data_IF_952734781973
#
_entry.id   IF_952734781973
#
_cell.length_a   1.000
_cell.length_b   1.000
_cell.length_c   1.000
_cell.angle_alpha   90.00
_cell.angle_beta   90.00
_cell.angle_gamma   90.00
#
_symmetry.space_group_name_H-M   'P 1'
#
loop_
_entity.id
_entity.type
_entity.pdbx_description
1 polymer ?
#
# COMPACT_ATOMS: atom_id res chain seq x y z
N UNK A 1 28.62 -36.06 36.58
CA UNK A 1 29.43 -35.87 35.27
C UNK A 1 29.13 -34.49 35.09
N UNK A 2 27.64 -34.09 34.58
CA UNK A 2 27.47 -33.31 33.82
C UNK A 2 27.86 -31.77 34.64
N UNK A 3 27.88 -31.38 35.98
CA UNK A 3 28.74 -30.21 36.67
C UNK A 3 30.13 -30.19 36.57
N UNK A 4 30.35 -31.04 36.34
CA UNK A 4 31.89 -31.72 36.28
C UNK A 4 32.68 -30.51 34.85
N UNK A 5 31.85 -30.96 33.75
CA UNK A 5 32.04 -30.36 32.58
C UNK A 5 31.50 -29.39 32.58
N UNK A 6 30.74 -28.90 32.93
CA UNK A 6 29.99 -27.04 32.66
C UNK A 6 31.43 -26.06 33.66
N UNK A 7 31.60 -26.57 34.24
CA UNK A 7 32.64 -26.03 35.77
C UNK A 7 33.55 -25.62 34.78
N UNK A 8 34.27 -26.96 33.85
CA UNK A 8 35.41 -27.39 33.14
C UNK A 8 35.36 -26.19 31.85
N UNK A 9 33.91 -26.41 31.30
CA UNK A 9 33.65 -25.28 29.70
C UNK A 9 33.90 -24.16 30.39
N UNK A 10 33.50 -23.48 31.40
CA UNK A 10 33.63 -22.09 31.87
C UNK A 10 34.69 -21.42 31.91
N UNK A 11 35.60 -22.59 32.73
CA UNK A 11 37.05 -22.37 33.37
C UNK A 11 38.15 -21.89 32.01
N UNK A 12 37.92 -22.90 31.52
CA UNK A 12 38.44 -22.27 29.80
C UNK A 12 37.58 -21.31 28.64
N UNK A 13 36.62 -20.58 28.99
CA UNK A 13 35.69 -19.86 28.45
C UNK A 13 36.88 -18.49 29.02
N UNK A 14 36.73 -18.74 30.48
CA UNK A 14 37.82 -17.52 31.07
C UNK A 14 39.36 -17.37 30.91
N UNK A 15 39.67 -18.73 30.38
CA UNK A 15 41.06 -18.78 30.36
C UNK A 15 41.22 -18.16 28.71
N UNK A 16 40.54 -18.53 28.00
CA UNK A 16 40.84 -17.65 26.28
C UNK A 16 39.95 -16.46 26.22
N UNK A 17 39.83 -15.74 27.14
CA UNK A 17 39.01 -14.39 26.88
C UNK A 17 38.48 -13.98 25.37
N UNK A 18 40.30 -13.64 25.09
CA UNK A 18 39.90 -12.78 23.45
C UNK A 18 39.74 -13.64 22.41
N UNK A 19 39.91 -15.47 22.13
CA UNK A 19 39.47 -15.68 21.32
C UNK A 19 38.10 -16.42 21.45
N UNK A 20 37.33 -16.50 22.94
CA UNK A 20 36.19 -17.04 23.11
C UNK A 20 35.28 -15.55 22.55
N UNK A 21 35.60 -14.05 22.61
CA UNK A 21 34.95 -12.84 22.23
C UNK A 21 34.90 -12.81 20.85
N UNK A 22 35.98 -12.98 20.06
CA UNK A 22 36.21 -13.08 18.67
C UNK A 22 35.11 -13.93 18.20
N UNK A 23 35.21 -15.20 18.50
CA UNK A 23 34.27 -15.79 18.30
C UNK A 23 32.64 -16.27 18.54
N UNK A 24 32.46 -14.95 19.39
CA UNK A 24 31.02 -15.35 19.98
C UNK A 24 30.60 -14.15 19.29
N UNK A 25 31.45 -13.24 18.87
CA UNK A 25 30.99 -11.61 18.05
C UNK A 25 31.05 -12.42 16.02
N UNK A 26 31.68 -13.13 15.46
CA UNK A 26 31.83 -14.08 14.22
C UNK A 26 30.50 -14.63 14.27
N UNK A 27 29.59 -15.18 15.40
CA UNK A 27 28.66 -16.15 15.32
C UNK A 27 27.45 -15.34 15.50
N UNK A 28 27.63 -14.27 16.45
CA UNK A 28 26.36 -13.68 16.46
C UNK A 28 26.34 -12.77 15.44
N UNK A 29 27.25 -12.10 14.65
CA UNK A 29 27.23 -11.43 13.09
C UNK A 29 26.59 -12.55 12.41
N UNK A 30 27.08 -13.75 12.14
CA UNK A 30 26.58 -14.48 11.12
C UNK A 30 25.09 -15.20 11.60
N UNK A 31 24.41 -15.52 12.74
CA UNK A 31 23.15 -15.61 13.25
C UNK A 31 22.24 -14.23 12.82
N UNK A 32 22.86 -12.80 12.64
CA UNK A 32 21.87 -11.91 12.77
C UNK A 32 22.03 -11.70 10.97
N UNK A 33 22.91 -11.80 10.50
CA UNK A 33 22.98 -11.74 8.88
C UNK A 33 22.16 -13.06 8.20
N UNK A 34 21.96 -14.47 9.14
CA UNK A 34 21.31 -15.22 8.21
C UNK A 34 19.81 -14.80 8.71
N UNK A 35 19.18 -14.45 9.52
CA UNK A 35 18.09 -13.91 10.27
C UNK A 35 17.54 -12.66 9.39
N UNK A 36 18.13 -11.84 9.06
CA UNK A 36 17.97 -10.84 8.12
C UNK A 36 17.51 -11.73 7.02
N UNK A 37 18.49 -12.37 6.06
CA UNK A 37 18.24 -12.86 4.65
C UNK A 37 17.12 -13.78 4.82
N UNK A 38 16.70 -14.59 5.93
CA UNK A 38 15.74 -15.50 6.15
C UNK A 38 14.23 -14.52 5.96
N UNK A 39 14.27 -13.17 7.34
CA UNK A 39 13.15 -12.25 6.99
C UNK A 39 12.62 -11.77 5.47
N UNK A 40 14.30 -11.09 5.13
CA UNK A 40 14.06 -10.56 3.66
C UNK A 40 13.50 -11.42 2.54
N UNK A 41 14.09 -12.99 2.63
CA UNK A 41 13.42 -14.17 1.57
C UNK A 41 11.72 -13.91 1.96
N UNK A 42 11.16 -14.50 3.39
CA UNK A 42 9.96 -14.42 3.44
C UNK A 42 9.12 -12.87 3.67
N UNK A 43 9.57 -11.86 3.55
CA UNK A 43 8.92 -10.60 3.07
C UNK A 43 8.55 -10.89 1.61
N UNK A 44 9.52 -10.96 0.50
CA UNK A 44 9.41 -11.10 -1.03
C UNK A 44 8.25 -12.07 -1.03
N UNK A 45 8.22 -13.37 -0.40
CA UNK A 45 7.92 -14.78 -0.73
C UNK A 45 6.53 -14.84 -0.49
N UNK A 46 6.02 -13.57 0.10
CA UNK A 46 4.41 -12.99 1.09
C UNK A 46 3.90 -11.96 0.03
N UNK A 47 4.94 -11.40 -0.81
CA UNK A 47 4.50 -10.34 -1.81
C UNK A 47 2.92 -10.48 -2.26
N UNK A 48 1.65 -10.05 -2.14
CA UNK A 48 0.76 -10.11 -2.81
C UNK A 48 -0.13 -11.41 -2.62
N UNK A 49 0.02 -11.99 -1.38
CA UNK A 49 -0.55 -12.83 -0.64
C UNK A 49 -1.68 -12.49 -0.35
N UNK A 50 -2.16 -11.27 0.26
CA UNK A 50 -3.06 -10.67 0.86
C UNK A 50 -4.32 -10.47 0.04
N UNK A 51 -3.95 -10.47 -1.52
CA UNK A 51 -5.27 -10.75 -2.49
C UNK A 51 -5.44 -12.18 -2.72
N UNK A 52 -7.18 -12.20 -3.04
CA UNK A 52 -7.74 -13.75 -2.58
C UNK A 52 -7.15 -14.87 -4.12
N UNK A 53 -6.75 -13.67 -5.33
CA UNK A 53 -6.49 -14.80 -6.64
C UNK A 53 -4.77 -14.42 -6.98
N UNK A 54 -4.33 -13.96 -5.57
CA UNK A 54 -2.73 -13.49 -5.65
C UNK A 54 -1.73 -14.16 -6.88
N UNK A 55 -2.36 -15.54 -7.21
CA UNK A 55 -1.37 -16.50 -7.84
C UNK A 55 -1.63 -16.27 -9.56
N UNK A 56 -2.58 -15.66 -9.48
CA UNK A 56 -3.53 -15.53 -11.05
C UNK A 56 -3.19 -13.93 -11.53
N UNK A 57 -2.67 -13.15 -10.71
CA UNK A 57 -2.74 -11.53 -10.93
C UNK A 57 -1.38 -11.59 -11.60
N UNK A 58 -1.31 -10.35 -12.76
CA UNK A 58 0.07 -10.51 -13.59
C UNK A 58 -0.13 -9.10 -13.75
N UNK A 59 1.09 -8.23 -13.99
CA UNK A 59 1.27 -7.16 -14.77
C UNK A 59 1.27 -7.08 -15.94
N UNK A 60 1.12 -5.99 -16.39
CA UNK A 60 1.00 -5.52 -18.22
C UNK A 60 2.07 -5.09 -18.48
N UNK A 61 3.65 -4.98 -18.49
CA UNK A 61 4.37 -4.20 -18.56
C UNK A 61 4.92 -3.97 -20.20
N UNK A 62 5.23 -2.54 -20.65
CA UNK A 62 5.73 -2.62 -22.21
C UNK A 62 7.10 -2.37 -21.95
N UNK A 63 7.56 -3.28 -23.02
CA UNK A 63 9.07 -3.30 -23.04
C UNK A 63 9.36 -2.45 -24.28
N UNK A 64 10.48 -1.40 -24.54
CA UNK A 64 10.69 -1.05 -25.10
C UNK A 64 11.74 -1.55 -26.01
N UNK A 65 12.14 -1.67 -27.26
CA UNK A 65 13.30 -2.26 -27.58
C UNK A 65 14.76 -1.82 -27.52
N UNK A 66 14.51 -0.60 -26.89
CA UNK A 66 16.19 0.20 -27.24
C UNK A 66 16.36 0.25 -25.15
N UNK A 67 16.18 -0.23 -24.56
CA UNK A 67 16.31 -0.34 -23.05
C UNK A 67 15.47 -1.04 -22.05
N UNK A 68 15.23 -0.42 -21.07
CA UNK A 68 14.57 -1.16 -19.09
C UNK A 68 13.16 -0.86 -19.61
N UNK A 69 12.44 -2.21 -19.16
CA UNK A 69 11.25 -1.99 -18.48
C UNK A 69 10.65 -0.83 -18.38
N UNK A 70 9.99 -0.35 -18.70
CA UNK A 70 9.09 1.16 -18.85
C UNK A 70 7.75 -0.08 -17.84
N UNK A 71 8.49 1.01 -16.36
CA UNK A 71 7.29 0.48 -15.84
C UNK A 71 5.92 1.30 -15.39
N UNK A 72 5.08 1.16 -16.37
CA UNK A 72 3.66 1.65 -16.71
C UNK A 72 3.15 1.71 -18.58
N UNK A 73 1.74 1.13 -17.90
CA UNK A 73 1.34 0.66 -19.44
C UNK A 73 0.23 2.08 -19.61
N UNK A 74 0.79 2.84 -20.98
CA UNK A 74 -0.15 3.98 -20.70
C UNK A 74 -1.67 3.42 -20.96
N UNK A 75 -2.60 4.66 -20.76
CA UNK A 75 -3.95 4.73 -20.27
C UNK A 75 -4.92 4.17 -21.08
N UNK A 76 -4.57 4.96 -22.85
CA UNK A 76 -4.93 4.29 -24.20
C UNK A 76 -4.47 3.20 -24.21
N UNK A 77 -3.30 2.21 -23.93
CA UNK A 77 -3.50 1.20 -24.53
C UNK A 77 -4.27 -0.10 -23.76
N UNK A 78 -4.54 0.73 -22.32
CA UNK A 78 -4.95 -0.31 -21.65
C UNK A 78 -6.83 -0.27 -22.04
N UNK A 79 -7.00 0.50 -22.54
CA UNK A 79 -8.30 0.64 -23.57
C UNK A 79 -8.22 -0.51 -24.79
N UNK A 80 -7.38 -0.38 -25.50
CA UNK A 80 -7.22 -1.10 -26.90
C UNK A 80 -7.00 -2.29 -26.07
N UNK A 81 -6.46 -2.91 -25.01
CA UNK A 81 -6.55 -4.12 -24.57
C UNK A 81 -7.51 -4.87 -23.89
N UNK A 82 -8.24 -3.78 -23.14
CA UNK A 82 -9.86 -4.15 -22.75
C UNK A 82 -10.55 -4.63 -23.41
N UNK A 83 -10.52 -3.84 -25.13
CA UNK A 83 -11.29 -4.34 -26.47
C UNK A 83 -11.08 -5.47 -27.13
N UNK A 84 -9.74 -6.03 -26.52
CA UNK A 84 -9.20 -7.64 -27.15
C UNK A 84 -9.81 -8.56 -26.35
N UNK A 85 -10.71 -9.42 -26.65
CA UNK A 85 -11.31 -10.39 -25.72
C UNK A 85 -10.07 -11.81 -25.93
N UNK A 86 -9.34 -11.50 -24.56
CA UNK A 86 -8.04 -13.36 -24.71
C UNK A 86 -8.89 -13.65 -23.66
N UNK A 87 -9.28 -15.18 -24.33
CA UNK A 87 -10.02 -16.42 -23.75
C UNK A 87 -9.09 -16.47 -22.06
N UNK A 88 -8.19 -16.69 -22.30
CA UNK A 88 -7.06 -16.79 -20.64
C UNK A 88 -7.57 -15.71 -19.62
N UNK A 89 -8.03 -14.39 -19.74
CA UNK A 89 -8.05 -13.18 -18.85
C UNK A 89 -9.27 -12.87 -18.83
N UNK A 90 -9.66 -13.48 -17.36
CA UNK A 90 -10.91 -12.89 -17.07
C UNK A 90 -11.40 -11.68 -16.36
N UNK A 91 -10.45 -11.01 -16.44
CA UNK A 91 -10.62 -9.00 -15.87
C UNK A 91 -9.58 -8.94 -16.08
N UNK A 92 -9.37 -7.33 -16.30
CA UNK A 92 -8.80 -6.26 -16.83
C UNK A 92 -8.98 -4.46 -15.71
N UNK A 93 -7.71 -4.70 -14.97
CA UNK A 93 -8.13 -3.60 -14.29
C UNK A 93 -6.95 -2.48 -14.45
N UNK A 94 -7.23 -1.08 -14.03
CA UNK A 94 -6.12 -0.23 -14.64
C UNK A 94 -5.66 0.83 -13.07
N UNK A 95 -4.86 0.28 -12.63
CA UNK A 95 -3.84 0.73 -11.45
C UNK A 95 -3.24 1.90 -11.71
N UNK A 96 -3.30 3.52 -11.02
CA UNK A 96 -2.09 4.21 -11.14
C UNK A 96 -1.39 4.07 -10.09
N UNK A 97 -0.16 4.69 -10.01
CA UNK A 97 0.69 4.77 -8.91
C UNK A 97 -0.18 5.83 -8.00
N UNK A 98 0.16 5.39 -6.37
CA UNK A 98 -0.50 5.99 -5.67
C UNK A 98 0.25 7.26 -5.71
N UNK A 99 -0.16 8.22 -5.42
CA UNK A 99 0.73 9.85 -5.84
C UNK A 99 -0.18 10.69 -4.00
N UNK A 100 0.42 11.50 -3.84
CA UNK A 100 0.44 12.07 -2.56
C UNK A 100 -0.42 13.33 -2.95
N UNK A 101 -1.45 13.51 -2.27
CA UNK A 101 -2.71 14.76 -2.31
C UNK A 101 -2.84 15.03 -1.20
N UNK A 102 -3.62 16.27 -1.21
CA UNK A 102 -3.54 17.22 -0.55
C UNK A 102 -5.67 17.05 -0.29
N UNK A 103 -6.11 16.78 0.62
CA UNK A 103 -7.93 16.95 1.09
C UNK A 103 -8.17 18.11 1.91
N UNK A 104 -9.10 18.92 1.95
CA UNK A 104 -9.96 19.40 2.77
C UNK A 104 -11.21 18.14 2.98
N UNK A 105 -11.74 17.63 4.05
CA UNK A 105 -12.50 16.44 4.13
C UNK A 105 -13.70 17.35 4.97
N UNK A 106 -14.98 17.13 4.90
CA UNK A 106 -15.72 17.61 5.73
C UNK A 106 -15.91 16.78 6.95
N UNK A 107 -15.73 17.54 8.14
CA UNK A 107 -16.07 17.02 9.40
C UNK A 107 -17.68 17.07 9.90
N UNK A 108 -17.70 16.19 10.82
CA UNK A 108 -19.15 16.26 11.79
C UNK A 108 -19.54 17.78 11.99
N UNK A 109 -19.02 18.71 12.46
CA UNK A 109 -19.40 20.13 12.62
C UNK A 109 -19.60 20.61 11.07
N UNK A 110 -19.36 20.06 9.91
CA UNK A 110 -19.33 21.14 8.39
C UNK A 110 -18.32 21.72 8.57
N UNK A 111 -17.14 21.75 9.24
CA UNK A 111 -16.17 22.11 8.81
C UNK A 111 -14.99 21.56 7.93
N UNK A 112 -14.39 21.95 6.74
CA UNK A 112 -13.27 21.50 6.19
C UNK A 112 -12.29 21.49 6.65
N UNK A 113 -11.49 20.75 7.21
CA UNK A 113 -9.76 20.05 7.35
C UNK A 113 -8.93 20.30 6.83
N UNK A 114 -7.74 20.46 5.95
CA UNK A 114 -7.09 20.20 5.48
C UNK A 114 -6.47 18.90 5.91
N UNK A 115 -6.10 17.85 4.93
CA UNK A 115 -4.97 16.98 5.22
C UNK A 115 -4.38 16.85 4.22
N UNK A 116 -2.80 16.89 4.29
CA UNK A 116 -1.90 16.50 3.16
C UNK A 116 -1.08 15.29 3.16
N UNK A 117 -0.47 14.87 2.89
CA UNK A 117 0.14 14.07 1.83
C UNK A 117 -0.32 12.77 2.10
N UNK A 118 -1.79 12.37 1.36
CA UNK A 118 -2.50 11.14 1.53
C UNK A 118 -2.56 10.63 0.29
N UNK A 119 -1.95 9.39 0.44
CA UNK A 119 -1.68 8.37 -0.59
C UNK A 119 -2.92 8.06 -1.64
N UNK A 120 -3.37 8.61 -2.64
CA UNK A 120 -4.47 8.28 -3.57
C UNK A 120 -3.73 7.55 -4.53
N UNK A 121 -4.73 6.45 -4.93
CA UNK A 121 -4.51 5.36 -6.04
C UNK A 121 -5.86 5.90 -6.52
N UNK A 122 -5.56 6.41 -7.80
CA UNK A 122 -6.67 6.04 -8.83
C UNK A 122 -7.17 4.92 -9.57
N UNK A 123 -8.32 4.14 -9.59
CA UNK A 123 -8.09 2.84 -9.84
C UNK A 123 -9.86 2.65 -11.01
N UNK A 124 -9.91 1.78 -11.31
CA UNK A 124 -11.06 1.77 -12.24
C UNK A 124 -12.43 0.61 -11.51
N UNK A 125 -13.72 0.53 -12.06
CA UNK A 125 -14.10 -0.29 -11.79
C UNK A 125 -13.63 -1.98 -11.45
N UNK A 126 -13.30 -2.23 -11.99
CA UNK A 126 -13.03 -3.71 -12.16
C UNK A 126 -11.59 -3.57 -11.10
N UNK A 127 -11.50 -3.01 -10.56
CA UNK A 127 -10.24 -3.43 -9.45
C UNK A 127 -10.63 -4.10 -8.32
N UNK A 128 -12.11 -4.10 -8.46
CA UNK A 128 -12.99 -5.42 -7.24
C UNK A 128 -12.23 -6.29 -7.63
N UNK A 129 -12.86 -6.78 -8.45
CA UNK A 129 -13.44 -8.28 -9.41
C UNK A 129 -11.69 -8.95 -9.43
N UNK A 130 -10.40 -8.10 -9.35
CA UNK A 130 -9.42 -8.36 -9.93
C UNK A 130 -8.27 -8.61 -8.27
N UNK A 131 -8.32 -7.15 -7.00
CA UNK A 131 -7.70 -7.58 -5.98
C UNK A 131 -8.35 -8.13 -4.62
N UNK A 132 -9.92 -8.33 -4.72
CA UNK A 132 -11.17 -8.89 -4.00
C UNK A 132 -10.74 -7.92 -2.72
N UNK A 133 -10.35 -6.48 -2.62
CA UNK A 133 -10.46 -5.84 -1.59
C UNK A 133 -11.28 -6.36 -0.21
N UNK A 134 -11.51 -6.59 0.66
CA UNK A 134 -12.66 -6.68 2.17
C UNK A 134 -12.95 -5.06 2.21
N UNK A 135 -14.59 -4.93 2.02
CA UNK A 135 -15.23 -4.14 2.23
C UNK A 135 -16.08 -3.67 3.66
N UNK A 136 -15.37 -3.10 4.38
CA UNK A 136 -16.01 -3.37 6.12
C UNK A 136 -17.26 -2.41 6.27
N UNK A 137 -17.33 -1.07 5.35
CA UNK A 137 -18.74 -0.25 5.57
C UNK A 137 -18.77 0.16 3.93
N UNK A 138 -19.94 0.31 3.57
CA UNK A 138 -20.47 0.60 2.57
C UNK A 138 -20.27 -0.11 1.46
N UNK A 139 -20.11 -0.16 0.36
CA UNK A 139 -20.45 -0.76 -1.17
C UNK A 139 -19.40 -0.09 -2.16
N UNK A 140 -19.01 -1.44 -2.73
CA UNK A 140 -18.04 -1.28 -4.30
C UNK A 140 -19.20 -1.18 -5.14
N UNK A 141 -19.99 -1.60 -5.29
CA UNK A 141 -21.16 -1.47 -6.49
C UNK A 141 -21.83 -0.19 -6.49
N UNK A 142 -21.95 0.83 -5.33
CA UNK A 142 -22.31 1.91 -4.91
C UNK A 142 -21.46 2.56 -5.69
N UNK A 143 -20.59 2.58 -5.29
CA UNK A 143 -18.97 3.69 -5.71
C UNK A 143 -18.70 3.77 -7.08
N UNK A 144 -18.58 2.34 -7.49
CA UNK A 144 -18.43 1.91 -8.98
C UNK A 144 -19.55 3.03 -9.97
N UNK A 145 -20.37 2.91 -9.49
CA UNK A 145 -22.09 3.66 -10.21
C UNK A 145 -21.91 5.56 -9.64
N UNK A 146 -21.11 5.53 -8.44
CA UNK A 146 -20.62 7.23 -8.34
C UNK A 146 -19.94 7.34 -8.87
N UNK A 147 -19.58 8.84 -9.59
CA UNK A 147 -19.27 10.20 -9.89
C UNK A 147 -18.22 10.12 -9.32
N UNK A 148 -16.82 10.23 -9.26
CA UNK A 148 -16.32 10.73 -7.71
C UNK A 148 -16.44 10.28 -6.90
N UNK A 149 -16.15 9.21 -6.71
CA UNK A 149 -16.29 7.88 -5.73
C UNK A 149 -14.88 8.00 -4.94
N UNK A 150 -14.96 7.97 -3.77
CA UNK A 150 -13.66 7.86 -3.10
C UNK A 150 -13.75 6.36 -1.94
N UNK A 151 -12.78 5.89 -1.82
CA UNK A 151 -12.67 4.40 -1.18
C UNK A 151 -11.59 4.40 0.20
N UNK A 152 -12.12 4.56 1.50
CA UNK A 152 -10.97 4.99 2.30
C UNK A 152 -10.46 3.85 3.16
N UNK A 153 -8.91 3.91 3.60
CA UNK A 153 -8.64 2.57 3.79
C UNK A 153 -9.11 2.61 5.79
N UNK A 154 -9.22 1.50 6.24
CA UNK A 154 -9.83 1.78 7.48
C UNK A 154 -8.69 2.37 8.53
N UNK A 155 -7.67 2.79 8.36
CA UNK A 155 -6.81 3.35 9.35
C UNK A 155 -6.72 4.58 8.97
N UNK A 156 -6.86 5.47 7.29
CA UNK A 156 -7.35 6.99 7.51
C UNK A 156 -8.80 6.89 7.78
N UNK A 157 -9.44 6.31 7.66
CA UNK A 157 -10.85 6.58 8.08
C UNK A 157 -11.01 6.92 9.75
N UNK A 158 -10.51 6.12 10.52
CA UNK A 158 -10.12 5.99 11.76
C UNK A 158 -9.02 7.54 12.32
N UNK A 159 -8.42 8.05 11.23
CA UNK A 159 -7.51 9.31 11.70
C UNK A 159 -8.31 10.15 11.36
N UNK A 160 -9.26 10.52 10.51
CA UNK A 160 -9.93 11.81 10.18
C UNK A 160 -11.25 11.76 10.90
N UNK A 161 -11.90 10.40 10.88
CA UNK A 161 -13.28 10.51 11.53
C UNK A 161 -13.43 10.20 12.97
N UNK A 162 -12.26 9.29 13.60
CA UNK A 162 -12.35 8.37 14.81
C UNK A 162 -13.28 7.06 14.86
N UNK A 163 -13.35 6.75 16.29
CA UNK A 163 -14.09 5.24 16.02
C UNK A 163 -15.18 4.94 16.27
N UNK A 164 -16.00 6.10 15.82
CA UNK A 164 -17.64 5.63 15.99
C UNK A 164 -18.12 6.81 14.77
N UNK A 165 -17.84 6.96 14.22
CA UNK A 165 -18.69 7.52 12.93
C UNK A 165 -18.55 7.30 11.59
N UNK A 166 -19.20 7.59 11.20
CA UNK A 166 -19.78 7.05 9.66
C UNK A 166 -19.56 7.81 8.95
N UNK A 167 -18.54 7.61 8.12
CA UNK A 167 -17.90 8.29 7.10
C UNK A 167 -18.54 8.29 5.69
N UNK A 168 -19.66 7.39 5.98
CA UNK A 168 -20.18 6.88 4.33
C UNK A 168 -20.77 8.90 3.97
N UNK A 169 -21.10 8.94 2.51
CA UNK A 169 -21.81 10.41 2.04
C UNK A 169 -20.97 11.88 2.35
N UNK A 170 -20.20 11.50 3.29
CA UNK A 170 -19.02 12.83 3.66
C UNK A 170 -18.55 13.07 2.38
N UNK A 171 -18.73 14.58 2.56
CA UNK A 171 -17.31 14.84 1.22
C UNK A 171 -15.63 15.38 1.87
N UNK A 172 -14.97 15.05 0.46
CA UNK A 172 -13.65 15.31 0.13
C UNK A 172 -13.47 16.27 -0.66
N UNK A 173 -12.50 17.44 -0.82
CA UNK A 173 -12.46 18.15 -2.36
C UNK A 173 -11.02 18.16 -1.90
N UNK A 174 -10.51 17.96 -3.56
CA UNK A 174 -9.07 17.55 -3.75
C UNK A 174 -8.50 19.33 -3.30
N UNK A 175 -7.53 19.77 -2.53
CA UNK A 175 -6.90 20.27 -2.80
C UNK A 175 -6.17 21.06 -3.75
N UNK A 176 -6.29 21.95 -4.55
CA UNK A 176 -5.34 22.41 -5.29
C UNK A 176 -4.22 23.39 -4.97
N UNK A 177 -3.23 22.88 -4.91
CA UNK A 177 -1.62 23.37 -4.73
C UNK A 177 -1.38 24.03 -6.28
N UNK A 178 -1.51 25.36 -6.50
CA UNK A 178 -0.80 26.26 -7.24
C UNK A 178 0.43 26.09 -7.23
N UNK A 179 1.54 25.78 -7.67
CA UNK A 179 3.16 25.47 -7.42
C UNK A 179 3.88 27.19 -7.92
N UNK A 180 2.93 28.01 -8.24
CA UNK A 180 3.40 29.72 -8.08
C UNK A 180 2.78 30.35 -7.12
N UNK A 181 2.74 30.12 -6.12
CA UNK A 181 2.38 31.46 -5.10
C UNK A 181 2.76 30.93 -3.90
N UNK A 182 3.36 31.93 -3.14
CA UNK A 182 3.85 31.90 -1.92
C UNK A 182 2.64 31.87 -0.99
N UNK A 183 1.62 32.19 -1.04
CA UNK A 183 0.15 32.43 -0.63
C UNK A 183 -0.40 30.83 -0.33
N UNK A 184 -0.04 30.60 1.05
CA UNK A 184 -0.50 28.68 1.35
C UNK A 184 -2.13 28.52 1.86
N UNK A 185 -2.76 29.95 1.33
CA UNK A 185 -4.50 29.58 1.82
C UNK A 185 -5.05 28.16 0.38
N UNK A 186 -5.52 27.06 0.74
CA UNK A 186 -6.19 26.20 0.08
C UNK A 186 -6.74 27.25 -0.98
N UNK A 187 -7.37 27.04 -1.87
CA UNK A 187 -8.65 27.63 -2.86
C UNK A 187 -9.20 26.57 -3.04
N UNK A 188 -10.51 27.07 -2.81
CA UNK A 188 -11.90 26.62 -3.03
C UNK A 188 -12.32 26.48 -4.24
N UNK A 189 -12.39 25.37 -4.54
CA UNK A 189 -12.43 24.89 -6.25
C UNK A 189 -11.98 23.74 -6.89
N UNK A 190 -11.90 22.88 -6.08
CA UNK A 190 -11.04 21.13 -6.42
C UNK A 190 -12.30 20.52 -6.95
N UNK A 191 -11.71 19.31 -7.65
CA UNK A 191 -12.66 18.58 -7.56
C UNK A 191 -13.35 17.44 -6.17
N UNK A 192 -14.64 17.39 -6.41
CA UNK A 192 -15.43 16.97 -4.85
C UNK A 192 -15.52 15.69 -5.25
N UNK A 193 -14.57 14.83 -4.08
CA UNK A 193 -15.04 13.34 -3.98
C UNK A 193 -16.40 13.13 -2.94
N UNK A 194 -16.66 11.99 -2.97
CA UNK A 194 -17.83 11.81 -1.97
C UNK A 194 -17.67 10.04 -1.28
N UNK A 195 -16.94 10.12 -0.28
CA UNK A 195 -16.50 8.37 0.71
C UNK A 195 -17.90 7.75 0.08
N UNK A 196 -17.45 6.32 -0.46
CA UNK A 196 -18.54 5.49 -0.38
C UNK A 196 -18.61 4.50 0.11
N UNK A 197 -17.15 4.01 0.32
CA UNK A 197 -17.17 2.94 1.07
C UNK A 197 -15.60 2.78 2.00
N UNK A 198 -15.70 1.84 3.10
CA UNK A 198 -14.32 1.66 4.01
C UNK A 198 -13.86 0.53 3.51
N UNK A 199 -12.39 0.18 3.19
CA UNK A 199 -11.47 -1.40 2.97
C UNK A 199 -10.70 -1.73 3.97
N UNK A 200 -10.50 -2.55 4.34
CA UNK A 200 -9.52 -3.00 5.27
C UNK A 200 -8.19 -2.44 4.33
N UNK A 201 -7.21 -1.99 5.14
CA UNK A 201 -5.60 -1.42 4.90
C UNK A 201 -5.06 -2.57 3.63
N UNK A 202 -4.51 -1.65 3.25
CA UNK A 202 -3.80 -2.59 2.08
C UNK A 202 -2.28 -2.91 2.42
N UNK A 203 -1.91 -3.71 2.77
CA UNK A 203 -0.40 -4.00 3.44
C UNK A 203 0.69 -3.66 2.28
N UNK A 204 1.68 -3.33 3.19
CA UNK A 204 2.63 -2.37 2.00
C UNK A 204 3.97 -3.74 0.99
N UNK A 205 3.32 -4.76 1.64
CA UNK A 205 4.16 -5.93 1.06
C UNK A 205 2.71 -6.47 -0.12
N UNK A 206 2.88 -5.28 -1.22
CA UNK A 206 2.37 -5.83 -2.01
C UNK A 206 2.57 -4.96 -3.30
N UNK A 207 2.71 -5.55 -4.86
CA UNK A 207 2.77 -4.69 -6.07
C UNK A 207 2.49 -3.92 -5.80
N UNK A 208 1.12 -3.26 -5.48
CA UNK A 208 0.66 -2.16 -5.70
C UNK A 208 1.00 -1.24 -4.69
N UNK A 209 1.79 -1.31 -3.82
CA UNK A 209 1.94 -0.42 -2.70
C UNK A 209 3.46 0.44 -3.22
N UNK A 210 4.31 -0.30 -3.40
CA UNK A 210 5.69 0.32 -4.11
C UNK A 210 6.60 0.63 -2.93
N UNK A 211 6.31 -0.23 -1.41
CA UNK A 211 6.30 0.12 -0.02
C UNK A 211 6.01 1.93 0.28
N UNK A 212 5.32 2.41 -0.13
CA UNK A 212 4.37 3.21 -0.06
C UNK A 212 2.70 3.14 0.64
N UNK A 213 2.28 3.55 1.75
CA UNK A 213 1.38 3.77 2.37
C UNK A 213 0.47 3.94 1.45
N UNK A 214 -0.90 3.16 1.04
CA UNK A 214 -2.16 3.77 0.26
C UNK A 214 -3.15 3.76 1.50
N UNK A 215 -3.93 5.49 1.06
CA UNK A 215 -4.58 5.78 2.44
C UNK A 215 -6.21 5.71 1.35
N UNK A 216 -6.27 5.76 0.34
CA UNK A 216 -7.37 5.13 -0.31
C UNK A 216 -7.17 5.46 -2.04
N UNK A 217 -8.58 4.68 -2.60
CA UNK A 217 -8.73 4.77 -3.40
C UNK A 217 -9.63 5.33 -4.45
N UNK A 218 -9.26 6.51 -5.91
CA UNK A 218 -10.20 6.96 -6.31
C UNK A 218 -11.24 6.37 -7.97
N UNK A 219 -12.28 6.65 -7.71
CA UNK A 219 -12.91 5.62 -8.77
C UNK A 219 -13.49 6.67 -9.88
#
# INVERSE_FOLDING_TARGET
MIRHYIKTAFRNLLKYKAQNIISIIGLSVGILCFSICLYCSRYINSTDKCFTHWERIADINLYTPAEEPYSGTPATLFESLRQLQFQEVEAFTFVAYPRPRSYNVETIDKEELPYEDLYAMEVDTAYHSVFTPEVLQGSWAVASQTPNAVILTRSLAHKIFGLGENPIGKRMTLAQRLFSSPDTTPRTGGTIYTIQAIIEDIPLNTSLSFLQKIDMLIL
#
